data_IF_596498489244
#
_entry.id   IF_596498489244
#
_cell.length_a   1.000
_cell.length_b   1.000
_cell.length_c   1.000
_cell.angle_alpha   90.00
_cell.angle_beta   90.00
_cell.angle_gamma   90.00
#
_symmetry.space_group_name_H-M   'P 1'
#
loop_
_entity.id
_entity.type
_entity.pdbx_description
1 polymer ?
#
# COMPACT_ATOMS: atom_id res chain seq x y z
N UNK A 1 12.80 -10.64 3.38
CA UNK A 1 11.77 -10.25 4.66
C UNK A 1 11.13 -9.05 4.42
N UNK A 2 9.51 -8.75 4.59
CA UNK A 2 8.77 -8.02 4.25
C UNK A 2 9.26 -6.58 5.43
N UNK A 3 9.85 -7.36 6.23
CA UNK A 3 10.15 -6.34 7.49
C UNK A 3 11.61 -5.78 6.81
N UNK A 4 12.62 -6.32 6.10
CA UNK A 4 13.63 -5.47 5.12
C UNK A 4 13.13 -4.66 4.31
N UNK A 5 12.30 -5.04 3.33
CA UNK A 5 11.54 -3.99 2.50
C UNK A 5 10.63 -2.46 3.35
N UNK A 6 10.32 -2.91 4.45
CA UNK A 6 10.01 -1.74 5.06
C UNK A 6 11.06 -0.73 5.66
N UNK A 7 11.81 -1.33 6.56
CA UNK A 7 13.59 -1.06 6.99
C UNK A 7 13.83 -0.03 5.13
N UNK A 8 14.27 -0.88 3.71
CA UNK A 8 14.50 -0.17 2.95
C UNK A 8 13.73 0.93 2.44
N UNK A 9 12.13 0.49 2.13
CA UNK A 9 11.44 2.02 2.66
C UNK A 9 11.59 3.08 3.18
N UNK A 10 11.93 2.96 4.62
CA UNK A 10 12.20 4.25 5.39
C UNK A 10 13.45 4.83 5.15
N UNK A 11 14.47 4.49 4.68
CA UNK A 11 15.82 4.64 4.30
C UNK A 11 15.45 5.77 2.57
N UNK A 12 14.66 5.30 1.83
CA UNK A 12 14.60 5.01 0.37
C UNK A 12 13.95 7.28 0.22
N UNK A 13 14.53 7.25 -0.64
CA UNK A 13 13.65 8.97 -0.92
C UNK A 13 13.30 8.78 -2.29
N UNK A 14 12.16 10.19 -2.53
CA UNK A 14 11.46 10.04 -3.98
C UNK A 14 11.27 9.02 -4.51
N UNK A 15 11.31 8.51 -5.63
CA UNK A 15 10.88 7.78 -6.56
C UNK A 15 11.15 6.46 -6.33
N UNK A 16 12.34 5.84 -5.69
CA UNK A 16 12.34 4.61 -4.78
C UNK A 16 11.75 4.65 -3.55
N UNK A 17 11.19 5.37 -2.82
CA UNK A 17 10.51 5.36 -1.48
C UNK A 17 8.79 4.79 -2.02
N UNK A 18 8.70 5.84 -3.54
CA UNK A 18 7.39 5.42 -3.69
C UNK A 18 7.51 3.46 -4.18
N UNK A 19 8.28 3.04 -5.41
CA UNK A 19 8.28 1.74 -5.14
C UNK A 19 8.34 0.58 -4.44
N UNK A 20 9.18 1.12 -3.40
CA UNK A 20 8.90 0.26 -2.37
C UNK A 20 7.67 0.24 -1.34
N UNK A 21 7.04 1.35 -1.35
CA UNK A 21 5.70 1.36 -0.89
C UNK A 21 4.63 0.42 -1.45
N UNK A 22 4.65 0.60 -2.85
CA UNK A 22 3.89 0.11 -4.05
C UNK A 22 4.42 -1.54 -3.71
N UNK A 23 5.44 -1.82 -3.27
CA UNK A 23 5.52 -3.27 -3.54
C UNK A 23 5.21 -4.00 -2.13
N UNK A 24 5.63 -3.01 -1.21
CA UNK A 24 4.83 -3.50 0.25
C UNK A 24 3.18 -3.86 0.04
N UNK A 25 2.56 -2.68 -0.46
CA UNK A 25 1.63 -2.81 -0.51
C UNK A 25 0.59 -4.24 -0.99
N UNK A 26 1.48 -4.43 -2.41
CA UNK A 26 1.33 -5.28 -3.38
C UNK A 26 0.97 -6.60 -2.55
N UNK A 27 2.41 -6.69 -2.31
CA UNK A 27 2.93 -7.86 -1.03
C UNK A 27 1.75 -8.40 -0.31
N UNK A 28 1.18 -6.84 0.54
CA UNK A 28 0.20 -7.01 1.54
C UNK A 28 -0.98 -7.36 1.07
N UNK A 29 -1.35 -7.08 0.22
CA UNK A 29 -2.83 -6.73 -0.24
C UNK A 29 -3.07 -8.61 -1.10
N UNK A 30 -1.67 -9.68 -1.22
CA UNK A 30 -1.82 -11.04 -1.24
C UNK A 30 -2.84 -11.85 0.03
N UNK A 31 -2.26 -11.10 1.03
CA UNK A 31 -2.60 -11.66 2.24
C UNK A 31 -4.20 -11.42 2.63
N UNK A 32 -4.52 -10.19 2.56
CA UNK A 32 -5.69 -9.36 2.35
C UNK A 32 -6.85 -10.54 2.30
N UNK A 33 -7.25 -11.82 2.15
CA UNK A 33 -7.99 -12.98 2.46
C UNK A 33 -7.45 -13.48 3.83
N UNK A 34 -6.65 -13.63 3.87
CA UNK A 34 -6.55 -14.08 5.75
C UNK A 34 -7.16 -13.47 6.72
N UNK A 35 -7.80 -14.14 7.35
CA UNK A 35 -8.30 -13.35 8.59
C UNK A 35 -7.93 -14.35 9.94
N UNK A 36 -7.19 -13.27 10.83
CA UNK A 36 -7.07 -12.31 11.17
C UNK A 36 -6.04 -11.78 10.52
N UNK A 37 -6.29 -10.67 9.53
CA UNK A 37 -5.20 -10.13 8.60
C UNK A 37 -4.18 -9.41 9.17
N UNK A 38 -4.31 -8.68 10.65
CA UNK A 38 -3.43 -7.77 11.51
C UNK A 38 -2.45 -9.07 11.67
N UNK A 39 -3.34 -10.40 12.47
CA UNK A 39 -2.25 -11.44 13.07
C UNK A 39 -1.04 -12.19 11.88
N UNK A 40 -1.49 -11.75 10.66
CA UNK A 40 -0.66 -12.30 9.21
C UNK A 40 0.25 -11.35 8.93
N UNK A 41 -0.26 -10.26 9.71
CA UNK A 41 1.02 -8.99 9.55
C UNK A 41 1.82 -8.94 10.51
N UNK A 42 1.43 -9.00 11.53
CA UNK A 42 2.72 -9.33 12.83
C UNK A 42 3.75 -10.67 12.76
N UNK A 43 2.52 -11.98 12.07
CA UNK A 43 3.60 -13.12 11.68
C UNK A 43 4.67 -13.26 10.75
N UNK A 44 4.81 -11.61 9.72
CA UNK A 44 5.25 -11.37 8.93
C UNK A 44 6.49 -10.41 9.12
N UNK A 45 6.79 -10.23 10.13
CA UNK A 45 7.49 -9.48 11.27
C UNK A 45 7.10 -7.79 11.13
N UNK A 46 5.73 -7.27 10.30
CA UNK A 46 5.04 -5.94 10.56
C UNK A 46 4.06 -5.32 11.59
N UNK A 47 4.39 -4.35 12.28
CA UNK A 47 3.33 -3.54 12.61
C UNK A 47 2.32 -3.12 12.00
N UNK A 48 0.84 -3.88 12.71
CA UNK A 48 -0.03 -2.83 12.11
C UNK A 48 -0.11 -1.52 11.52
N UNK A 49 0.46 -0.49 12.79
CA UNK A 49 0.77 0.95 12.00
C UNK A 49 1.76 1.31 11.19
N UNK A 50 2.92 0.32 10.60
CA UNK A 50 3.91 0.72 9.39
C UNK A 50 3.26 0.58 8.55
N UNK A 51 2.30 -0.98 8.05
CA UNK A 51 1.33 -1.06 7.46
C UNK A 51 0.33 0.49 6.69
N UNK A 52 -0.08 1.19 7.98
CA UNK A 52 -0.90 1.89 7.99
C UNK A 52 0.14 3.37 7.31
N UNK A 53 0.78 3.38 8.00
CA UNK A 53 2.11 4.60 7.17
C UNK A 53 2.38 4.54 6.01
N UNK A 54 2.60 2.85 5.18
CA UNK A 54 3.13 2.77 3.86
C UNK A 54 1.67 3.26 3.23
N UNK A 55 0.41 2.60 3.44
CA UNK A 55 -0.84 2.73 2.67
C UNK A 55 -1.12 4.45 2.67
N UNK A 56 -1.06 5.10 3.80
CA UNK A 56 -1.50 6.92 4.18
C UNK A 56 -0.39 7.48 2.84
N UNK A 57 1.21 7.20 2.65
CA UNK A 57 2.02 7.78 2.17
C UNK A 57 1.86 7.07 0.68
N UNK A 58 1.17 6.02 0.16
CA UNK A 58 0.44 5.94 -1.25
C UNK A 58 -0.66 7.11 -1.50
N UNK A 59 -1.60 7.39 -0.15
CA UNK A 59 -2.61 7.96 -0.48
C UNK A 59 -2.42 9.84 -1.06
N UNK A 60 -1.32 9.57 -0.01
CA UNK A 60 -0.37 11.48 -0.06
C UNK A 60 -0.38 11.68 -1.53
N UNK A 61 0.78 10.74 -1.96
CA UNK A 61 0.92 10.69 -3.52
C UNK A 61 0.49 10.04 -4.71
N UNK A 62 -1.21 9.67 -4.06
CA UNK A 62 -2.05 9.76 -5.07
C UNK A 62 -1.43 8.78 -5.52
N UNK A 63 -1.19 7.24 -4.77
CA UNK A 63 -0.95 6.35 -5.72
C UNK A 63 -2.19 4.90 -5.76
N UNK A 64 -2.86 5.25 -4.14
CA UNK A 64 -4.36 4.57 -3.75
C UNK A 64 -5.15 5.65 -3.48
N UNK A 65 -6.06 5.14 -3.15
CA UNK A 65 -7.08 5.60 -2.07
C UNK A 65 -7.71 4.51 -1.31
N UNK A 66 -7.51 5.18 0.15
CA UNK A 66 -7.99 4.56 1.26
C UNK A 66 -9.72 4.32 1.11
N UNK A 67 -10.43 3.48 1.08
CA UNK A 67 -12.29 3.53 1.06
C UNK A 67 -11.89 4.28 2.41
N UNK A 68 -12.95 5.19 3.01
CA UNK A 68 -13.62 5.30 3.78
C UNK A 68 -15.12 5.12 4.47
N UNK A 69 -15.82 4.29 5.61
CA UNK A 69 -16.74 4.18 5.89
C UNK A 69 -17.98 5.40 5.72
N UNK A 70 -18.86 5.26 6.01
CA UNK A 70 -19.72 6.53 6.06
C UNK A 70 -19.59 7.36 7.23
N UNK A 71 -19.36 6.65 7.94
CA UNK A 71 -18.45 7.20 9.25
C UNK A 71 -17.30 8.37 9.03
N UNK A 72 -16.88 7.98 8.02
CA UNK A 72 -15.14 8.52 8.08
C UNK A 72 -14.14 7.87 8.18
N UNK A 73 -14.45 6.39 8.72
CA UNK A 73 -13.19 6.03 9.39
C UNK A 73 -12.62 5.03 8.17
N UNK A 74 -11.17 4.75 7.75
CA UNK A 74 -10.19 4.50 6.83
C UNK A 74 -10.60 2.75 6.96
N UNK A 75 -11.04 1.95 5.84
CA UNK A 75 -11.70 0.66 5.76
C UNK A 75 -9.49 0.06 5.31
N UNK A 76 -9.10 0.41 5.83
CA UNK A 76 -8.10 -0.48 5.30
C UNK A 76 -7.49 -1.78 4.61
N UNK A 77 -8.27 -2.90 5.64
CA UNK A 77 -8.21 -4.58 5.08
C UNK A 77 -8.83 -4.07 3.86
N UNK A 78 -10.36 -3.51 3.57
CA UNK A 78 -11.14 -3.85 2.15
C UNK A 78 -9.79 -3.10 1.32
N UNK A 79 -9.79 -1.79 1.50
CA UNK A 79 -8.39 -1.51 0.45
C UNK A 79 -7.43 -2.44 -0.03
N UNK A 80 -6.84 -3.08 0.77
CA UNK A 80 -5.95 -4.10 0.57
C UNK A 80 -6.48 -5.41 -0.29
N UNK A 81 -8.14 -5.47 0.06
CA UNK A 81 -8.92 -6.95 -0.73
C UNK A 81 -9.15 -6.29 -1.99
N UNK A 82 -9.16 -4.99 -2.31
CA UNK A 82 -9.69 -4.56 -3.98
C UNK A 82 -8.33 -4.27 -4.86
N UNK A 83 -7.31 -3.90 -3.60
CA UNK A 83 -5.81 -4.00 -4.83
C UNK A 83 -5.78 -4.99 -4.92
N UNK A 84 -5.95 -6.26 -4.27
CA UNK A 84 -5.51 -7.48 -4.85
C UNK A 84 -6.32 -8.08 -6.17
N UNK A 85 -7.74 -7.54 -5.85
CA UNK A 85 -8.81 -8.04 -6.91
C UNK A 85 -8.01 -6.79 -8.42
N UNK A 86 -7.67 -6.06 -7.80
CA UNK A 86 -7.47 -4.83 -9.02
C UNK A 86 -5.99 -4.12 -8.96
N UNK A 87 -5.36 -5.24 -9.55
CA UNK A 87 -3.83 -4.51 -9.02
C UNK A 87 -3.30 -3.89 -10.38
N UNK A 88 -4.09 -3.55 -11.04
CA UNK A 88 -4.02 -2.68 -11.96
C UNK A 88 -4.37 -1.40 -11.17
N UNK A 89 -4.75 -1.05 -10.48
CA UNK A 89 -5.12 0.41 -10.19
C UNK A 89 -3.88 0.57 -9.54
N UNK A 90 -2.77 0.29 -9.03
CA UNK A 90 -1.55 0.98 -8.67
C UNK A 90 -0.57 1.11 -9.95
N UNK A 91 -0.52 0.16 -10.89
CA UNK A 91 -0.11 0.71 -12.12
C UNK A 91 -0.58 1.71 -13.42
N UNK A 92 -1.83 1.69 -13.46
CA UNK A 92 -2.38 2.72 -14.16
C UNK A 92 -2.13 3.92 -14.00
N UNK A 93 -2.35 4.30 -12.53
CA UNK A 93 -2.04 5.69 -11.89
C UNK A 93 -0.48 6.65 -12.37
N UNK A 94 0.62 5.51 -12.58
CA UNK A 94 2.14 5.67 -13.16
C UNK A 94 1.28 6.60 -14.68
N UNK A 95 0.53 5.67 -15.44
CA UNK A 95 0.48 5.90 -16.62
C UNK A 95 -0.23 7.22 -16.61
N UNK A 96 -1.07 7.70 -15.66
CA UNK A 96 -1.72 8.85 -16.09
C UNK A 96 -0.97 9.73 -15.44
N UNK A 97 0.32 9.90 -14.88
CA UNK A 97 0.85 11.13 -14.60
C UNK A 97 2.31 11.18 -15.47
N UNK A 98 2.53 10.90 -16.49
CA UNK A 98 3.13 11.17 -17.85
C UNK A 98 2.57 12.40 -18.27
N UNK A 99 2.16 13.72 -17.61
CA UNK A 99 1.60 14.94 -19.03
C UNK A 99 3.26 14.71 -19.64
N UNK A 100 2.66 14.46 -21.61
CA UNK A 100 3.20 14.28 -22.63
C UNK A 100 3.88 16.24 -22.30
N UNK A 101 5.12 16.37 -21.86
CA UNK A 101 5.84 17.21 -22.77
C UNK A 101 6.45 17.04 -24.44
N UNK A 102 5.39 17.39 -24.53
CA UNK A 102 5.86 17.26 -26.55
C UNK A 102 6.43 19.18 -26.12
#
# INVERSE_FOLDING_TARGET
>A
MLAETYRSYRLAKGDKKRELARKLVMELARYSHREPFWETVRELGLKPDRVKEVMLFLEENGEIEIRRSSDGKRLWVLTLRDIRRNPVRLDRWLALKKPQRK
#
